data_IF_462431402582
#
_entry.id   IF_462431402582
#
_cell.length_a   1.000
_cell.length_b   1.000
_cell.length_c   1.000
_cell.angle_alpha   90.00
_cell.angle_beta   90.00
_cell.angle_gamma   90.00
#
_symmetry.space_group_name_H-M   'P 1'
#
loop_
_entity.id
_entity.type
_entity.pdbx_description
1 polymer ?
#
# COMPACT_ATOMS: atom_id res chain seq x y z
N UNK A 1 -2.68 -19.05 26.50
CA UNK A 1 -3.66 -18.06 25.69
C UNK A 1 -4.77 -19.08 25.01
N UNK A 2 -6.09 -19.08 24.77
CA UNK A 2 -6.82 -19.30 24.12
C UNK A 2 -6.22 -19.84 22.59
N UNK A 3 -6.82 -21.33 22.70
CA UNK A 3 -6.27 -21.88 21.18
C UNK A 3 -6.95 -21.73 19.86
N UNK A 4 -7.70 -20.70 19.84
CA UNK A 4 -8.07 -20.72 18.60
C UNK A 4 -7.28 -18.65 17.79
N UNK A 5 -6.47 -18.24 18.55
CA UNK A 5 -6.04 -17.18 17.85
C UNK A 5 -4.86 -17.54 16.95
N UNK A 6 -5.34 -18.33 15.88
CA UNK A 6 -4.65 -18.80 14.89
C UNK A 6 -4.29 -18.07 13.75
N UNK A 7 -3.09 -17.51 13.62
CA UNK A 7 -2.75 -16.28 12.82
C UNK A 7 -2.96 -16.71 11.48
N UNK A 8 -4.22 -16.16 10.76
CA UNK A 8 -4.98 -16.72 9.43
C UNK A 8 -4.41 -15.78 8.39
N UNK A 9 -4.02 -16.59 7.33
CA UNK A 9 -3.46 -15.49 6.48
C UNK A 9 -5.11 -15.14 5.62
N UNK A 10 -4.75 -14.54 4.50
CA UNK A 10 -5.60 -13.68 3.99
C UNK A 10 -5.08 -14.53 2.42
N UNK A 11 -6.46 -14.71 1.77
CA UNK A 11 -6.51 -15.61 0.34
C UNK A 11 -8.02 -14.48 -0.13
N UNK A 12 -7.29 -13.77 -0.85
CA UNK A 12 -8.04 -12.62 -2.03
C UNK A 12 -8.60 -13.49 -3.53
N UNK A 13 -9.39 -13.94 -3.46
CA UNK A 13 -10.07 -14.35 -4.90
C UNK A 13 -10.27 -13.12 -5.78
N UNK A 14 -10.14 -13.34 -6.97
CA UNK A 14 -9.98 -12.03 -8.78
C UNK A 14 -11.65 -12.07 -8.03
N UNK A 15 -11.70 -10.32 -8.00
CA UNK A 15 -12.69 -9.31 -7.80
C UNK A 15 -12.37 -7.86 -7.06
N UNK A 16 -13.03 -6.77 -7.13
CA UNK A 16 -13.38 -5.22 -6.48
C UNK A 16 -14.34 -5.64 -5.18
N UNK A 17 -13.18 -5.25 -4.15
CA UNK A 17 -13.82 -5.85 -2.48
C UNK A 17 -13.29 -3.77 -2.23
N UNK A 18 -14.99 -4.06 -1.83
CA UNK A 18 -14.91 -2.35 -1.53
C UNK A 18 -14.47 -2.46 0.35
N UNK A 19 -13.83 -1.97 0.96
CA UNK A 19 -14.04 -1.53 2.05
C UNK A 19 -14.37 -0.40 3.37
N UNK A 20 -15.45 -0.70 4.18
CA UNK A 20 -15.81 0.52 4.78
C UNK A 20 -14.67 0.30 6.42
N UNK A 21 -13.77 -0.08 6.36
CA UNK A 21 -12.72 0.26 7.52
C UNK A 21 -11.17 -0.45 6.76
N UNK A 22 -10.17 -0.23 7.62
CA UNK A 22 -9.01 -0.67 7.18
C UNK A 22 -9.15 -2.23 7.70
N UNK A 23 -7.79 -2.86 6.67
CA UNK A 23 -7.42 -4.43 6.78
C UNK A 23 -6.13 -3.95 8.15
N UNK A 24 -6.42 -4.67 9.38
CA UNK A 24 -5.07 -4.50 9.76
C UNK A 24 -4.88 -5.61 9.74
N UNK A 25 -3.16 -5.70 9.61
CA UNK A 25 -2.11 -6.59 9.65
C UNK A 25 -1.51 -6.80 10.70
N UNK A 26 -1.47 -7.16 12.26
CA UNK A 26 -0.93 -7.21 13.39
C UNK A 26 -0.39 -8.11 13.83
N UNK A 27 -0.57 -9.84 12.62
CA UNK A 27 0.54 -10.62 13.77
C UNK A 27 1.31 -11.09 12.37
N UNK A 28 2.77 -11.18 13.05
CA UNK A 28 3.95 -11.61 11.92
C UNK A 28 3.63 -12.78 11.81
N UNK A 29 4.55 -13.01 10.08
CA UNK A 29 4.80 -13.80 9.43
C UNK A 29 3.02 -14.07 8.60
N UNK A 30 2.19 -13.30 8.90
CA UNK A 30 1.06 -13.17 7.94
C UNK A 30 1.20 -12.76 6.33
N UNK A 31 0.38 -13.91 5.51
CA UNK A 31 0.35 -13.52 3.87
C UNK A 31 -0.87 -13.26 4.09
N UNK A 32 -0.85 -12.18 3.29
CA UNK A 32 -1.79 -11.47 2.26
C UNK A 32 -1.56 -11.99 0.72
N UNK A 33 -2.36 -12.57 0.21
CA UNK A 33 -2.29 -13.02 -1.29
C UNK A 33 -3.54 -12.99 -2.20
N UNK A 34 -3.20 -12.54 -3.70
CA UNK A 34 -4.37 -11.74 -4.34
C UNK A 34 -4.21 -12.71 -5.93
N UNK A 35 -4.88 -13.35 -5.75
CA UNK A 35 -4.61 -13.98 -7.53
C UNK A 35 -5.54 -13.28 -8.37
N UNK A 36 -5.47 -12.96 -9.63
CA UNK A 36 -6.08 -11.94 -10.46
C UNK A 36 -6.41 -10.56 -10.22
N UNK A 37 -5.16 -10.62 -9.67
CA UNK A 37 -5.14 -8.38 -9.37
C UNK A 37 -6.61 -8.55 -8.20
N UNK A 38 -6.72 -8.68 -7.15
CA UNK A 38 -8.36 -8.58 -6.29
C UNK A 38 -7.55 -6.87 -6.09
N UNK A 39 -8.71 -6.36 -6.20
CA UNK A 39 -8.86 -4.62 -6.16
C UNK A 39 -9.24 -4.30 -4.79
N UNK A 40 -8.94 -3.87 -3.58
CA UNK A 40 -9.17 -3.09 -2.68
C UNK A 40 -9.27 -1.52 -3.02
N UNK A 41 -10.78 -1.61 -2.61
CA UNK A 41 -11.03 0.19 -2.30
C UNK A 41 -11.50 0.93 -1.35
N UNK A 42 -10.92 1.54 -0.67
CA UNK A 42 -11.41 2.21 0.57
C UNK A 42 -12.93 3.09 0.09
N UNK A 43 -13.80 2.88 0.62
CA UNK A 43 -14.92 3.84 0.06
C UNK A 43 -14.85 5.06 1.31
N UNK A 44 -14.75 4.86 2.70
CA UNK A 44 -14.83 5.92 3.80
C UNK A 44 -13.69 6.60 4.02
N UNK A 45 -12.38 6.56 3.08
CA UNK A 45 -11.12 7.82 3.14
C UNK A 45 -10.56 7.82 4.27
N UNK A 46 -10.63 5.90 4.62
CA UNK A 46 -9.61 5.58 5.30
C UNK A 46 -8.29 4.64 4.54
N UNK A 47 -7.48 4.45 5.50
CA UNK A 47 -6.69 3.73 4.66
C UNK A 47 -6.41 2.07 4.48
N UNK A 48 -6.47 1.67 3.19
CA UNK A 48 -7.43 0.51 3.05
C UNK A 48 -6.59 -0.46 3.99
N UNK A 49 -4.93 -1.02 3.94
CA UNK A 49 -4.43 -1.71 4.88
C UNK A 49 -3.31 -0.97 5.34
N UNK A 50 -3.21 -1.46 6.66
CA UNK A 50 -2.33 -1.00 8.20
C UNK A 50 -1.75 -2.39 7.99
N UNK A 51 0.01 -2.58 7.75
CA UNK A 51 0.82 -3.56 8.64
C UNK A 51 1.32 -2.66 9.56
N UNK A 52 1.46 -3.54 11.13
CA UNK A 52 1.69 -3.19 12.13
C UNK A 52 3.42 -3.54 12.06
N UNK A 53 4.12 -2.97 12.58
CA UNK A 53 5.42 -3.19 12.87
C UNK A 53 5.54 -4.29 13.72
N UNK A 54 5.65 -5.18 13.01
CA UNK A 54 6.21 -6.94 12.91
C UNK A 54 6.39 -8.06 11.79
N UNK A 55 7.32 -8.98 12.48
CA UNK A 55 8.46 -9.12 11.09
C UNK A 55 7.36 -10.06 10.10
N UNK A 56 7.61 -10.30 8.98
CA UNK A 56 7.62 -11.42 8.07
C UNK A 56 6.36 -11.59 7.18
N UNK A 57 5.81 -9.89 7.72
CA UNK A 57 4.23 -10.22 6.56
C UNK A 57 4.44 -10.30 5.12
N UNK A 58 3.97 -10.80 4.35
CA UNK A 58 4.31 -10.99 2.63
C UNK A 58 2.71 -10.52 2.00
N UNK A 59 2.71 -9.28 1.40
CA UNK A 59 1.96 -8.53 0.56
C UNK A 59 2.09 -9.32 -0.88
N UNK A 60 0.64 -9.89 -1.59
CA UNK A 60 1.56 -10.59 -3.04
C UNK A 60 0.01 -10.04 -3.90
N UNK A 61 0.47 -9.37 -5.16
CA UNK A 61 -0.74 -9.57 -6.26
C UNK A 61 -1.89 -8.61 -5.95
N UNK A 62 -1.76 -7.63 -5.32
CA UNK A 62 -2.91 -6.84 -5.03
C UNK A 62 -2.61 -5.72 -5.77
N UNK A 63 -4.34 -5.09 -5.92
CA UNK A 63 -4.69 -3.74 -6.35
C UNK A 63 -4.88 -2.48 -5.26
N UNK A 64 -4.61 -1.95 -5.37
CA UNK A 64 -5.32 -0.55 -4.14
C UNK A 64 -5.39 0.32 -5.10
N UNK A 65 -7.28 0.36 -5.06
CA UNK A 65 -7.36 1.57 -5.94
C UNK A 65 -8.02 2.80 -5.02
N UNK A 66 -7.80 3.49 -5.32
CA UNK A 66 -8.64 4.51 -4.36
C UNK A 66 -10.18 4.93 -4.48
N UNK A 67 -10.64 5.11 -3.48
CA UNK A 67 -12.13 5.90 -3.69
C UNK A 67 -12.28 6.88 -3.58
N UNK A 68 -13.18 7.77 -3.70
CA UNK A 68 -13.32 9.18 -3.92
C UNK A 68 -13.52 9.80 -2.59
N UNK A 69 -12.87 9.22 -1.76
CA UNK A 69 -13.07 9.75 -0.55
C UNK A 69 -11.84 9.76 -0.57
N UNK A 70 -10.85 10.95 -0.25
CA UNK A 70 -9.41 11.07 0.18
C UNK A 70 -8.65 10.13 0.81
N UNK A 71 -8.03 9.31 1.02
CA UNK A 71 -7.51 8.44 2.22
C UNK A 71 -6.04 9.01 2.41
N UNK A 72 -5.36 8.92 3.85
CA UNK A 72 -4.23 9.71 3.80
C UNK A 72 -3.08 8.92 3.21
N UNK A 73 -3.11 7.61 3.17
CA UNK A 73 -2.27 6.40 2.56
C UNK A 73 -3.78 5.17 1.55
N UNK A 74 -3.02 4.53 0.82
CA UNK A 74 -3.16 3.30 0.03
C UNK A 74 -3.18 2.09 1.25
N UNK A 75 -1.76 2.05 1.36
CA UNK A 75 -1.07 1.21 1.98
C UNK A 75 0.16 1.89 2.78
N UNK A 76 -0.16 1.33 4.67
CA UNK A 76 1.30 2.09 5.40
C UNK A 76 1.42 0.66 5.85
N UNK A 77 2.95 0.60 5.54
CA UNK A 77 3.59 -0.61 6.57
C UNK A 77 4.36 0.10 7.54
N UNK A 78 4.26 -0.81 8.40
CA UNK A 78 4.37 -0.03 9.78
C UNK A 78 3.95 1.79 10.05
N UNK A 79 3.76 1.45 11.83
CA UNK A 79 3.19 2.66 12.27
C UNK A 79 4.34 3.94 12.13
N UNK A 80 3.86 5.31 12.40
CA UNK A 80 5.23 6.20 12.09
C UNK A 80 5.70 5.94 13.28
N UNK A 81 7.06 6.03 13.03
CA UNK A 81 8.39 6.16 13.97
C UNK A 81 8.53 4.58 14.62
N UNK A 82 8.29 3.53 13.56
CA UNK A 82 8.37 2.43 13.91
C UNK A 82 9.93 2.39 13.50
N UNK A 83 10.21 1.52 14.60
CA UNK A 83 12.01 1.49 14.98
C UNK A 83 12.15 0.11 14.69
N UNK A 84 11.90 -1.21 15.17
CA UNK A 84 12.25 -2.30 15.14
C UNK A 84 12.93 -2.87 14.07
N UNK A 85 14.17 -3.56 14.27
CA UNK A 85 14.58 -4.14 12.98
C UNK A 85 14.42 -5.28 12.41
N UNK A 86 13.84 -5.41 11.66
CA UNK A 86 13.44 -6.76 10.62
C UNK A 86 14.35 -7.58 9.72
N UNK A 87 15.68 -7.43 9.57
CA UNK A 87 16.38 -7.87 8.75
C UNK A 87 16.75 -9.29 8.52
N UNK A 88 16.53 -10.29 9.33
CA UNK A 88 16.09 -11.35 9.54
C UNK A 88 15.16 -11.61 8.91
N UNK A 89 13.96 -11.41 8.91
CA UNK A 89 12.58 -11.30 8.71
C UNK A 89 11.82 -10.00 8.18
N UNK A 90 12.20 -9.51 7.27
CA UNK A 90 11.26 -8.36 6.83
C UNK A 90 9.97 -8.36 6.53
N UNK A 91 9.44 -7.24 6.19
CA UNK A 91 8.31 -7.46 5.45
C UNK A 91 8.25 -7.13 3.86
N UNK A 92 7.36 -7.94 3.38
CA UNK A 92 8.08 -8.12 1.64
C UNK A 92 6.28 -7.62 0.88
N UNK A 93 6.41 -6.82 0.35
CA UNK A 93 5.47 -6.58 -0.88
C UNK A 93 5.73 -6.50 -2.29
N UNK A 94 5.17 -7.59 -2.91
CA UNK A 94 5.90 -8.20 -4.21
C UNK A 94 3.87 -7.55 -5.49
N UNK A 95 4.60 -7.59 -6.26
CA UNK A 95 3.52 -7.33 -7.70
C UNK A 95 2.10 -6.42 -6.96
N UNK A 96 2.74 -5.54 -6.27
CA UNK A 96 1.64 -4.80 -5.34
C UNK A 96 1.40 -3.29 -6.17
N UNK A 97 0.04 -3.20 -6.74
CA UNK A 97 0.06 -1.89 -7.23
C UNK A 97 -0.92 -0.82 -6.76
N UNK A 98 -1.10 0.40 -7.07
CA UNK A 98 -1.62 1.06 -6.83
C UNK A 98 -2.16 2.21 -7.87
N UNK A 99 -3.52 2.39 -8.02
CA UNK A 99 -4.40 3.84 -8.93
C UNK A 99 -5.03 4.58 -7.94
N UNK A 100 -4.60 5.84 -8.59
CA UNK A 100 -5.56 6.91 -8.30
C UNK A 100 -6.29 7.49 -9.70
N UNK A 101 -7.64 7.17 -9.44
CA UNK A 101 -8.23 7.97 -10.53
C UNK A 101 -8.77 6.51 -11.46
N UNK A 102 -8.95 6.97 -13.09
CA UNK A 102 -9.11 6.56 -14.32
C UNK A 102 -10.48 5.27 -14.37
N UNK A 103 -11.02 5.29 -13.11
CA UNK A 103 -12.19 4.11 -12.95
C UNK A 103 -13.22 5.29 -12.31
N UNK A 104 -12.72 5.91 -11.34
CA UNK A 104 -13.18 6.46 -10.75
C UNK A 104 -12.38 7.85 -10.43
N UNK A 105 -12.81 9.34 -9.64
CA UNK A 105 -12.38 10.30 -9.13
C UNK A 105 -11.71 10.02 -8.02
N UNK A 106 -10.38 8.72 -8.27
CA UNK A 106 -10.06 8.55 -6.83
C UNK A 106 -9.03 9.10 -6.27
N UNK A 107 -8.73 9.24 -4.83
CA UNK A 107 -7.86 10.54 -4.71
C UNK A 107 -7.52 9.67 -3.17
N UNK A 108 -5.90 10.16 -2.81
CA UNK A 108 -5.15 9.32 -2.14
C UNK A 108 -4.01 11.05 -1.25
N UNK A 109 -3.57 10.78 -0.14
CA UNK A 109 -2.67 11.72 -0.22
C UNK A 109 -1.12 10.89 -0.46
N UNK A 110 -1.08 10.04 -0.01
CA UNK A 110 0.38 9.09 0.02
C UNK A 110 -0.58 7.36 -0.96
N UNK A 111 0.20 6.96 -1.72
CA UNK A 111 -0.13 5.51 -2.40
C UNK A 111 0.36 4.57 -1.36
N UNK A 112 1.79 4.58 -1.04
CA UNK A 112 2.33 3.43 0.23
C UNK A 112 3.59 4.27 1.02
N UNK A 113 2.83 4.36 2.12
CA UNK A 113 3.78 4.17 3.08
C UNK A 113 4.71 3.27 3.73
N UNK A 114 6.23 3.20 3.88
CA UNK A 114 7.35 2.52 3.63
C UNK A 114 7.44 2.70 5.51
N UNK A 115 7.53 2.71 6.68
CA UNK A 115 7.95 3.15 8.04
C UNK A 115 8.95 2.19 8.53
N UNK A 116 8.30 0.81 8.56
CA UNK A 116 9.49 -0.17 8.88
C UNK A 116 10.48 -0.02 8.79
N UNK A 117 11.69 -0.55 9.07
CA UNK A 117 12.75 -0.81 8.48
C UNK A 117 13.17 -2.14 7.77
N UNK A 118 14.10 -2.87 7.08
CA UNK A 118 14.59 -3.54 6.45
C UNK A 118 13.31 -4.19 5.13
N UNK A 119 12.22 -3.41 5.31
CA UNK A 119 10.97 -3.73 4.36
C UNK A 119 11.35 -3.45 2.96
N UNK A 120 11.28 -4.72 1.93
CA UNK A 120 11.40 -5.08 0.77
C UNK A 120 9.99 -4.88 -0.10
N UNK A 121 10.26 -3.92 -1.15
CA UNK A 121 9.10 -3.48 -2.57
C UNK A 121 10.16 -4.21 -3.68
N UNK A 122 9.26 -5.42 -4.13
CA UNK A 122 9.50 -5.58 -5.43
C UNK A 122 8.56 -5.85 -5.95
N UNK A 123 8.63 -5.01 -7.09
CA UNK A 123 7.54 -4.73 -8.60
C UNK A 123 6.63 -3.83 -7.84
N UNK A 124 6.76 -2.56 -7.77
CA UNK A 124 5.74 -1.54 -7.31
C UNK A 124 5.22 -1.05 -8.41
N UNK A 125 4.26 -1.14 -8.48
CA UNK A 125 3.22 0.45 -9.74
C UNK A 125 2.60 1.45 -9.20
N UNK A 126 3.01 2.55 -8.69
CA UNK A 126 2.41 3.41 -7.99
C UNK A 126 1.79 4.81 -9.27
N UNK A 127 0.43 4.21 -9.17
CA UNK A 127 0.62 5.09 -10.71
C UNK A 127 -0.85 6.15 -10.17
N UNK A 128 -1.10 7.76 -10.14
CA UNK A 128 -1.88 8.77 -10.25
C UNK A 128 -2.09 8.54 -11.76
N UNK A 129 -3.53 8.34 -12.33
CA UNK A 129 -4.02 8.18 -13.23
C UNK A 129 -4.07 9.65 -14.31
N UNK A 130 -3.51 9.57 -15.51
CA UNK A 130 -3.04 10.64 -16.38
C UNK A 130 -4.12 10.08 -17.38
N UNK A 131 -5.41 9.08 -17.40
CA UNK A 131 -6.30 8.91 -18.36
C UNK A 131 -7.19 7.77 -17.86
N UNK A 132 -8.02 7.76 -18.40
CA UNK A 132 -9.52 6.77 -17.94
C UNK A 132 -10.50 7.08 -18.70
N UNK A 133 -11.85 6.80 -17.63
CA UNK A 133 -13.05 7.32 -17.51
C UNK A 133 -13.08 8.56 -17.84
N UNK A 134 -13.91 9.10 -18.62
CA UNK A 134 -14.18 10.72 -18.51
C UNK A 134 -14.30 11.30 -16.75
N UNK A 135 -13.87 12.33 -16.61
CA UNK A 135 -14.32 13.08 -15.25
C UNK A 135 -13.56 11.97 -14.17
N UNK A 136 -12.67 11.17 -14.46
CA UNK A 136 -11.76 10.53 -13.43
C UNK A 136 -10.31 10.75 -13.29
N UNK A 137 -10.10 11.35 -14.01
CA UNK A 137 -8.84 11.99 -13.92
C UNK A 137 -8.75 14.16 -14.17
N UNK A 138 -7.28 14.13 -13.61
CA UNK A 138 -7.45 15.52 -13.78
C UNK A 138 -6.56 16.09 -12.79
N UNK A 139 -5.61 17.45 -12.65
CA UNK A 139 -5.12 18.09 -11.74
C UNK A 139 -5.83 17.85 -10.22
N UNK A 140 -7.08 18.25 -10.29
CA UNK A 140 -7.78 18.77 -9.48
C UNK A 140 -8.56 17.45 -9.06
N UNK A 141 -8.64 16.37 -9.73
CA UNK A 141 -9.81 15.69 -10.18
C UNK A 141 -8.88 14.48 -9.04
N UNK A 142 -7.76 13.94 -9.53
CA UNK A 142 -7.89 12.75 -8.54
C UNK A 142 -6.05 13.10 -8.06
N UNK A 143 -6.20 13.77 -6.99
CA UNK A 143 -4.95 14.45 -5.95
C UNK A 143 -4.34 13.76 -5.28
N UNK A 144 -3.34 13.36 -5.81
CA UNK A 144 -2.10 12.52 -5.01
C UNK A 144 -1.05 13.50 -4.86
N UNK A 145 -0.75 13.26 -3.33
CA UNK A 145 0.36 14.44 -3.14
C UNK A 145 1.90 13.02 -3.91
N UNK A 146 2.08 12.20 -2.98
CA UNK A 146 3.04 11.16 -3.10
C UNK A 146 2.96 9.76 -3.12
N UNK A 147 3.90 9.19 -4.18
CA UNK A 147 3.40 7.93 -4.70
C UNK A 147 4.28 7.02 -3.62
N UNK A 148 5.76 7.00 -3.15
CA UNK A 148 5.90 6.37 -2.15
C UNK A 148 6.56 7.03 -1.30
N UNK A 149 6.24 6.89 -0.16
CA UNK A 149 6.82 7.70 1.19
C UNK A 149 7.90 6.75 2.08
N UNK A 150 9.16 6.41 1.64
CA UNK A 150 9.85 5.81 2.65
C UNK A 150 10.45 6.47 3.74
N UNK A 151 9.91 6.24 5.11
CA UNK A 151 10.47 6.17 6.08
C UNK A 151 11.29 5.47 6.51
N UNK A 152 11.57 3.85 6.41
CA UNK A 152 12.14 3.14 7.05
C UNK A 152 13.76 3.27 6.49
N UNK A 153 14.74 2.56 7.55
CA UNK A 153 16.05 2.57 7.34
C UNK A 153 16.58 1.53 6.67
N UNK A 154 17.11 1.27 5.86
CA UNK A 154 17.78 -0.45 4.73
C UNK A 154 16.30 -1.00 4.03
N UNK A 155 15.35 -0.32 3.85
CA UNK A 155 14.45 -0.36 2.66
C UNK A 155 14.84 -1.36 1.43
N UNK A 156 14.77 -1.72 0.88
CA UNK A 156 15.26 -1.91 -0.56
C UNK A 156 13.87 -2.00 -1.86
N UNK A 157 14.07 -1.52 -2.53
CA UNK A 157 13.79 -1.15 -3.72
C UNK A 157 14.06 -1.99 -5.11
N UNK A 158 13.07 -2.83 -5.78
CA UNK A 158 13.32 -3.15 -6.95
C UNK A 158 12.20 -3.74 -8.09
N UNK A 159 12.38 -2.73 -9.10
CA UNK A 159 11.07 -2.45 -10.02
C UNK A 159 10.20 -1.56 -9.56
N UNK A 160 10.77 -0.58 -8.46
CA UNK A 160 9.98 0.83 -8.58
C UNK A 160 9.14 1.69 -9.71
N UNK A 161 8.15 1.45 -9.87
CA UNK A 161 7.14 2.52 -11.02
C UNK A 161 6.60 3.68 -10.24
N UNK A 162 6.97 4.85 -10.43
CA UNK A 162 5.97 5.63 -9.58
C UNK A 162 5.87 7.01 -10.96
N UNK A 163 4.75 7.36 -10.57
CA UNK A 163 3.97 8.04 -11.90
C UNK A 163 2.93 9.28 -11.97
N UNK A 164 2.91 10.63 -12.31
CA UNK A 164 2.07 11.46 -11.95
C UNK A 164 1.55 12.53 -10.79
N UNK A 165 2.34 11.93 -10.09
CA UNK A 165 1.62 12.45 -8.23
C UNK A 165 2.09 14.11 -8.97
N UNK A 166 1.01 14.54 -7.84
CA UNK A 166 1.18 16.27 -7.74
C UNK A 166 2.36 16.99 -6.83
N UNK A 167 3.03 16.02 -6.27
CA UNK A 167 4.52 16.37 -5.76
C UNK A 167 5.46 15.69 -5.54
N UNK A 168 5.79 14.71 -5.36
CA UNK A 168 7.02 13.79 -4.88
C UNK A 168 6.64 12.24 -5.83
N UNK A 169 7.51 11.84 -6.75
CA UNK A 169 6.77 10.61 -7.18
C UNK A 169 7.18 9.63 -6.09
N UNK A 170 8.73 9.56 -5.89
CA UNK A 170 9.53 8.96 -4.67
C UNK A 170 10.15 10.15 -3.34
N UNK A 171 9.55 10.18 -2.03
CA UNK A 171 10.29 10.91 -1.17
C UNK A 171 11.24 9.83 -0.19
N UNK A 172 12.12 9.50 -0.31
CA UNK A 172 12.83 8.78 0.46
C UNK A 172 13.40 9.64 1.50
N UNK A 173 13.08 9.60 2.93
CA UNK A 173 14.07 9.95 3.96
C UNK A 173 14.56 9.02 4.92
N UNK A 174 14.23 7.58 4.92
CA UNK A 174 15.30 6.39 5.39
C UNK A 174 16.77 6.02 5.16
N UNK A 175 17.48 5.55 5.83
CA UNK A 175 19.14 6.15 5.89
C UNK A 175 19.13 4.42 4.73
N UNK A 176 20.53 4.19 4.55
CA UNK A 176 20.85 3.08 3.63
C UNK A 176 19.81 1.91 3.01
N UNK A 177 18.91 2.98 2.24
CA UNK A 177 18.35 1.94 0.84
C UNK A 177 18.72 2.52 -0.29
#
# INVERSE_FOLDING_TARGET
TPPWSRACNLFFTPGVYHLDDTIRITNPDTIVLGVGYPTLMPDTGKTAMEVADVDGVRIKGVLFDAGTQNSPSLLTVGEEGASADHSQNPTIMQDVFFRLGGTVAGKATNSLIVNSKNAVMDHIWAWRADHGNEGSFGWDVNPGDTGVLVNGDDVTATGLFVEHYNKYQVLWNGNNG
#
